data_IF_492426137196
#
_entry.id   IF_492426137196
#
_cell.length_a   1.000
_cell.length_b   1.000
_cell.length_c   1.000
_cell.angle_alpha   90.00
_cell.angle_beta   90.00
_cell.angle_gamma   90.00
#
_symmetry.space_group_name_H-M   'P 1'
#
loop_
_entity.id
_entity.type
_entity.pdbx_description
1 polymer ?
#
# COMPACT_ATOMS: atom_id res chain seq x y z
N UNK A 1 30.68 13.83 2.82
CA UNK A 1 31.00 12.84 1.83
C UNK A 1 30.32 11.42 2.78
N UNK A 2 30.44 11.11 4.08
CA UNK A 2 29.84 10.44 4.53
C UNK A 2 27.76 10.48 4.64
N UNK A 3 27.38 11.62 4.90
CA UNK A 3 25.98 11.84 4.67
C UNK A 3 25.33 11.12 3.35
N UNK A 4 26.33 11.68 2.39
CA UNK A 4 26.03 11.86 0.66
C UNK A 4 25.83 9.72 0.80
N UNK A 5 26.41 9.44 1.56
CA UNK A 5 26.46 7.85 1.23
C UNK A 5 25.23 6.88 1.85
N UNK A 6 25.12 7.76 3.00
CA UNK A 6 24.23 6.81 3.62
C UNK A 6 22.68 7.42 3.33
N UNK A 7 22.27 8.57 2.83
CA UNK A 7 21.40 8.85 1.92
C UNK A 7 20.92 8.18 0.69
N UNK A 8 21.90 7.62 -0.24
CA UNK A 8 21.98 6.98 -1.20
C UNK A 8 21.37 5.45 -0.68
N UNK A 9 22.23 4.83 0.26
CA UNK A 9 21.71 3.41 0.80
C UNK A 9 19.86 3.51 1.08
N UNK A 10 20.16 4.54 1.82
CA UNK A 10 18.78 4.86 2.20
C UNK A 10 17.56 4.97 0.82
N UNK A 11 17.71 6.00 -0.27
CA UNK A 11 16.72 5.70 -1.30
C UNK A 11 16.84 4.02 -2.00
N UNK A 12 18.31 3.12 -1.98
CA UNK A 12 18.45 2.34 -2.79
C UNK A 12 17.45 1.59 -2.04
N UNK A 13 17.85 1.42 0.05
CA UNK A 13 16.40 -0.02 0.31
C UNK A 13 14.62 0.51 0.09
N UNK A 14 15.11 2.19 0.13
CA UNK A 14 13.28 2.41 -0.43
C UNK A 14 13.04 1.67 -1.84
N UNK A 15 13.60 1.91 -2.63
CA UNK A 15 13.48 1.76 -3.88
C UNK A 15 12.86 -0.08 -3.96
N UNK A 16 13.78 -0.65 -3.42
CA UNK A 16 13.94 -2.21 -3.49
C UNK A 16 12.66 -2.69 -2.73
N UNK A 17 12.32 -1.86 -1.80
CA UNK A 17 11.00 -2.22 -0.65
C UNK A 17 9.68 -2.31 -1.81
N UNK A 18 9.66 -0.73 -2.11
CA UNK A 18 8.88 -0.39 -2.67
C UNK A 18 8.06 -1.31 -4.50
N UNK A 19 9.23 -1.87 -4.97
CA UNK A 19 9.16 -3.13 -5.85
C UNK A 19 9.05 -4.56 -5.24
N UNK A 20 8.87 -4.50 -4.07
CA UNK A 20 8.32 -5.98 -3.67
C UNK A 20 7.26 -5.46 -3.43
N UNK A 21 6.61 -4.66 -2.86
CA UNK A 21 5.19 -4.26 -2.43
C UNK A 21 4.48 -4.61 -3.53
N UNK A 22 4.85 -3.78 -4.85
CA UNK A 22 4.34 -3.72 -6.04
C UNK A 22 4.27 -5.11 -6.16
N UNK A 23 5.14 -6.28 -6.17
CA UNK A 23 5.18 -7.42 -6.53
C UNK A 23 3.77 -8.23 -5.43
N UNK A 24 3.66 -7.96 -4.53
CA UNK A 24 3.10 -8.47 -3.51
C UNK A 24 1.83 -7.96 -3.72
N UNK A 25 1.68 -6.70 -4.08
CA UNK A 25 0.08 -6.46 -4.66
C UNK A 25 -0.33 -6.95 -5.63
N UNK A 26 0.68 -7.28 -6.81
CA UNK A 26 0.27 -7.83 -8.46
C UNK A 26 -0.55 -9.19 -7.69
N UNK A 27 0.43 -9.86 -6.66
CA UNK A 27 0.11 -11.37 -7.08
C UNK A 27 -1.30 -11.61 -5.59
N UNK A 28 -1.68 -10.62 -5.06
CA UNK A 28 -3.15 -10.77 -4.20
C UNK A 28 -3.83 -10.19 -4.84
N UNK A 29 -3.69 -8.92 -5.90
CA UNK A 29 -4.97 -8.92 -6.89
C UNK A 29 -5.63 -9.65 -8.06
N UNK A 30 -4.10 -10.87 -8.17
CA UNK A 30 -4.66 -12.37 -9.00
C UNK A 30 -5.10 -13.44 -8.22
N UNK A 31 -4.85 -13.31 -6.95
CA UNK A 31 -5.76 -14.36 -6.19
C UNK A 31 -7.58 -13.71 -5.75
N UNK A 32 -7.33 -12.01 -6.20
CA UNK A 32 -9.11 -11.70 -6.10
C UNK A 32 -9.49 -12.29 -6.82
N UNK A 33 -8.89 -11.56 -8.13
CA UNK A 33 -9.66 -11.98 -9.61
C UNK A 33 -10.69 -12.89 -9.78
N UNK A 34 -10.52 -14.21 -9.36
CA UNK A 34 -11.40 -15.64 -9.54
C UNK A 34 -12.39 -15.80 -8.64
N UNK A 35 -12.70 -14.36 -7.38
CA UNK A 35 -13.46 -14.56 -6.85
C UNK A 35 -14.81 -14.33 -7.83
N UNK A 36 -15.72 -14.37 -7.01
CA UNK A 36 -17.18 -14.00 -7.38
C UNK A 36 -17.64 -12.94 -7.02
N UNK A 37 -18.23 -11.66 -8.23
CA UNK A 37 -18.64 -10.15 -7.55
C UNK A 37 -19.64 -9.85 -6.48
N UNK A 38 -20.06 -10.78 -5.79
CA UNK A 38 -20.68 -10.55 -4.38
C UNK A 38 -19.25 -10.43 -3.58
N UNK A 39 -18.50 -10.69 -3.61
CA UNK A 39 -17.79 -11.06 -2.88
C UNK A 39 -17.24 -10.14 -1.79
N UNK A 40 -17.27 -9.32 -0.65
CA UNK A 40 -16.97 -8.17 0.05
C UNK A 40 -15.24 -8.87 0.49
N UNK A 41 -14.42 -7.43 -0.47
CA UNK A 41 -13.01 -7.47 -0.06
C UNK A 41 -12.60 -6.25 1.03
N UNK A 42 -11.94 -6.54 1.99
CA UNK A 42 -11.26 -6.16 2.94
C UNK A 42 -9.65 -5.70 2.73
N UNK A 43 -9.81 -4.28 3.19
CA UNK A 43 -8.36 -3.98 3.31
C UNK A 43 -7.97 -3.37 4.26
N UNK A 44 -6.51 -4.17 4.51
CA UNK A 44 -6.06 -3.43 6.33
C UNK A 44 -5.49 -2.26 6.06
N UNK A 45 -5.51 -1.45 6.89
CA UNK A 45 -4.36 -0.09 6.98
C UNK A 45 -4.36 -0.25 8.21
N UNK A 46 -2.72 -0.45 9.16
CA UNK A 46 -2.96 -0.60 10.57
C UNK A 46 -3.50 -1.98 10.79
N UNK A 47 -4.24 -1.23 12.04
CA UNK A 47 -4.86 -2.35 12.43
C UNK A 47 -6.19 -2.34 12.19
N UNK A 48 -7.34 -1.18 11.33
CA UNK A 48 -8.10 -1.10 10.60
C UNK A 48 -8.63 -1.92 9.76
N UNK A 49 -9.52 -2.50 9.32
CA UNK A 49 -10.13 -2.95 8.00
C UNK A 49 -11.19 -2.02 7.35
N UNK A 50 -10.89 -2.04 6.64
CA UNK A 50 -11.59 -0.98 5.16
C UNK A 50 -12.56 -1.95 3.93
N UNK A 51 -13.71 -2.24 4.08
CA UNK A 51 -14.26 -2.56 3.32
C UNK A 51 -13.82 -1.63 1.92
N UNK A 52 -13.32 -2.73 0.79
CA UNK A 52 -13.05 -1.74 -0.20
C UNK A 52 -13.61 -2.58 -1.81
N UNK A 53 -14.49 -1.62 -2.13
CA UNK A 53 -15.04 -1.78 -4.07
C UNK A 53 -14.02 -2.65 -4.50
N UNK A 54 -13.88 -3.24 -5.80
CA UNK A 54 -12.74 -3.75 -6.69
C UNK A 54 -11.93 -2.51 -7.06
N UNK A 55 -12.46 -1.28 -7.80
CA UNK A 55 -11.66 -0.53 -8.65
C UNK A 55 -11.29 -0.19 -7.22
N UNK A 56 -11.07 0.07 -6.15
CA UNK A 56 -10.21 0.71 -5.23
C UNK A 56 -9.06 0.14 -4.27
N UNK A 57 -8.92 -1.59 -4.78
CA UNK A 57 -7.59 -2.50 -4.65
C UNK A 57 -6.49 -1.90 -5.88
N UNK A 58 -7.37 -1.57 -7.11
CA UNK A 58 -5.70 -1.01 -7.55
C UNK A 58 -5.45 0.18 -7.94
N UNK A 59 -5.96 0.51 -7.37
CA UNK A 59 -5.45 2.07 -6.73
C UNK A 59 -5.13 2.20 -5.88
N UNK A 60 -3.63 2.31 -5.77
CA UNK A 60 -3.38 2.83 -4.25
C UNK A 60 -3.53 4.16 -3.79
N UNK A 61 -4.07 4.21 -2.76
CA UNK A 61 -4.55 6.04 -1.91
C UNK A 61 -3.38 6.45 -1.83
N UNK A 62 -3.66 7.95 -2.83
CA UNK A 62 -1.83 8.83 -2.14
C UNK A 62 -1.96 9.12 -1.04
N UNK A 63 -1.50 8.55 -0.06
CA UNK A 63 -1.99 8.78 1.29
C UNK A 63 -1.06 9.90 1.82
N UNK A 64 -0.83 11.16 1.08
CA UNK A 64 -0.11 12.41 1.33
C UNK A 64 -1.11 13.08 1.85
N UNK A 65 -2.51 13.07 1.95
CA UNK A 65 -3.65 13.55 2.71
C UNK A 65 -4.08 13.25 3.81
N UNK A 66 -3.31 12.04 4.01
CA UNK A 66 -4.59 10.97 5.42
C UNK A 66 -3.29 11.46 6.78
N UNK A 67 -2.72 12.14 6.45
CA UNK A 67 -1.62 12.60 7.66
C UNK A 67 -2.01 13.03 8.97
N UNK A 68 -3.73 13.87 8.88
CA UNK A 68 -4.61 14.96 9.17
C UNK A 68 -5.75 14.15 10.11
N UNK A 69 -5.58 13.10 10.20
CA UNK A 69 -6.53 12.02 10.53
C UNK A 69 -6.33 11.89 12.13
N UNK A 70 -5.23 12.30 12.80
CA UNK A 70 -4.47 12.17 14.17
C UNK A 70 -5.00 13.50 15.08
N UNK A 71 -5.92 14.13 14.66
CA UNK A 71 -6.16 15.33 15.53
C UNK A 71 -7.76 15.51 15.89
N UNK A 72 -8.46 15.32 17.00
CA UNK A 72 -9.99 15.06 17.47
C UNK A 72 -9.96 13.85 17.76
N UNK A 73 -9.24 13.44 18.87
CA UNK A 73 -10.26 13.07 20.61
C UNK A 73 -9.87 13.11 21.70
#
# INVERSE_FOLDING_TARGET
MIEATGKLKQVVAQMRNKETEKKRAFLTLEELRPLPEDTNTYKSVGMIQILVLEYGLVRQPKFGHLKNLHMGY
#
